data_IF_226173217750
#
_entry.id   IF_226173217750
#
_cell.length_a   1.000
_cell.length_b   1.000
_cell.length_c   1.000
_cell.angle_alpha   90.00
_cell.angle_beta   90.00
_cell.angle_gamma   90.00
#
_symmetry.space_group_name_H-M   'P 1'
#
loop_
_entity.id
_entity.type
_entity.pdbx_description
1 polymer ?
#
# COMPACT_ATOMS: atom_id res chain seq x y z
N UNK A 1 23.62 -35.05 -67.64
CA UNK A 1 23.04 -34.03 -68.03
C UNK A 1 22.61 -33.70 -66.45
N UNK A 2 23.06 -32.87 -65.68
CA UNK A 2 23.84 -31.46 -65.20
C UNK A 2 23.42 -31.51 -63.90
N UNK A 3 24.45 -32.38 -62.57
CA UNK A 3 25.36 -31.16 -61.85
C UNK A 3 25.32 -29.90 -61.63
N UNK A 4 24.77 -29.64 -60.43
CA UNK A 4 25.38 -29.08 -59.72
C UNK A 4 24.92 -28.52 -57.93
N UNK A 5 25.71 -28.60 -56.84
CA UNK A 5 25.60 -28.44 -55.72
C UNK A 5 26.21 -26.95 -55.66
N UNK A 6 25.94 -25.89 -55.50
CA UNK A 6 26.32 -25.02 -53.93
C UNK A 6 25.23 -24.10 -53.58
N UNK A 7 25.79 -23.66 -52.17
CA UNK A 7 26.84 -23.36 -51.96
C UNK A 7 26.28 -22.72 -50.50
N UNK A 8 27.17 -23.24 -48.85
CA UNK A 8 27.27 -22.54 -47.85
C UNK A 8 27.36 -20.81 -48.26
N UNK A 9 26.57 -20.08 -47.12
CA UNK A 9 27.01 -18.60 -46.15
C UNK A 9 26.54 -17.85 -47.14
N UNK A 10 25.30 -17.33 -46.58
CA UNK A 10 25.35 -15.44 -45.99
C UNK A 10 24.45 -14.68 -45.81
N UNK A 11 23.92 -14.59 -44.62
CA UNK A 11 22.58 -13.49 -44.45
C UNK A 11 22.14 -13.61 -43.00
N UNK A 12 23.43 -12.73 -42.38
CA UNK A 12 22.94 -12.44 -41.02
C UNK A 12 22.24 -10.98 -41.30
N UNK A 13 20.80 -11.41 -41.15
CA UNK A 13 19.64 -10.56 -41.19
C UNK A 13 19.75 -9.36 -39.91
N UNK A 14 20.65 -8.46 -39.81
CA UNK A 14 20.34 -7.48 -38.86
C UNK A 14 18.88 -6.48 -39.24
N UNK A 15 18.21 -7.00 -38.24
CA UNK A 15 17.00 -6.27 -38.11
C UNK A 15 17.51 -4.91 -37.74
N UNK A 16 17.08 -3.77 -38.34
CA UNK A 16 17.29 -2.59 -37.99
C UNK A 16 16.74 -2.24 -36.23
N UNK A 17 18.15 -1.76 -35.50
CA UNK A 17 17.75 -0.97 -34.33
C UNK A 17 17.19 0.28 -34.14
N UNK A 18 15.70 0.25 -33.92
CA UNK A 18 14.74 1.55 -34.05
C UNK A 18 13.21 1.04 -33.72
N UNK A 19 13.07 -0.24 -32.50
CA UNK A 19 11.78 -0.09 -32.38
C UNK A 19 11.99 -0.54 -30.88
N UNK A 20 12.81 0.26 -29.90
CA UNK A 20 12.20 -0.23 -28.50
C UNK A 20 11.83 1.13 -27.78
N UNK A 21 10.53 1.34 -27.90
CA UNK A 21 9.79 2.64 -27.52
C UNK A 21 9.41 1.79 -26.44
N UNK A 22 9.55 2.67 -25.34
CA UNK A 22 9.27 2.77 -23.90
C UNK A 22 7.88 1.82 -23.48
N UNK A 23 8.62 0.93 -22.41
CA UNK A 23 7.44 -0.04 -21.07
C UNK A 23 8.49 0.37 -20.14
N UNK A 24 8.27 1.51 -19.80
CA UNK A 24 8.56 2.11 -18.03
C UNK A 24 7.32 2.79 -17.77
N UNK A 25 6.21 2.73 -17.79
CA UNK A 25 5.54 2.98 -16.87
C UNK A 25 3.80 2.03 -17.53
N UNK A 26 3.58 1.31 -16.48
CA UNK A 26 3.01 0.10 -15.95
C UNK A 26 2.54 -0.52 -14.48
N UNK A 27 3.55 -0.69 -14.18
CA UNK A 27 3.36 -1.71 -12.09
C UNK A 27 3.80 -0.60 -11.57
N UNK A 28 3.85 0.81 -11.50
CA UNK A 28 4.07 1.73 -10.05
C UNK A 28 2.76 2.29 -9.65
N UNK A 29 1.80 1.83 -10.42
CA UNK A 29 0.00 2.14 -9.99
C UNK A 29 -0.69 1.07 -8.95
N UNK A 30 -0.20 0.28 -8.70
CA UNK A 30 -0.81 -0.91 -8.15
C UNK A 30 -0.07 -1.24 -6.33
N UNK A 31 1.14 -0.66 -6.00
CA UNK A 31 1.14 -0.88 -4.75
C UNK A 31 1.51 0.40 -4.13
N UNK A 32 1.44 1.57 -4.46
CA UNK A 32 1.61 2.62 -2.90
C UNK A 32 1.00 4.00 -3.68
N UNK A 33 -0.38 3.43 -3.05
CA UNK A 33 -1.48 4.84 -3.33
C UNK A 33 -2.89 4.16 -2.18
N UNK A 34 -3.04 3.95 -1.14
CA UNK A 34 -4.01 4.39 -0.33
C UNK A 34 -4.45 5.36 0.82
N UNK A 35 -3.02 6.34 0.95
CA UNK A 35 -3.21 7.71 1.37
C UNK A 35 -3.92 8.77 0.56
N UNK A 36 -4.06 8.37 -1.03
CA UNK A 36 -4.91 9.57 -1.65
C UNK A 36 -6.01 9.41 -2.03
N UNK A 37 -7.22 9.11 -1.28
CA UNK A 37 -8.72 8.86 -1.48
C UNK A 37 -9.03 9.67 -0.21
N UNK A 38 -8.78 10.72 -0.69
CA UNK A 38 -9.77 12.15 -0.10
C UNK A 38 -10.07 13.06 -1.32
N UNK A 39 -10.66 12.21 -2.00
CA UNK A 39 -11.80 13.38 -2.91
C UNK A 39 -11.37 14.16 -3.93
N UNK A 40 -11.02 13.28 -5.25
CA UNK A 40 -10.69 14.20 -6.83
C UNK A 40 -12.33 13.11 -7.44
N UNK A 41 -13.29 14.11 -6.99
CA UNK A 41 -14.18 14.09 -7.81
C UNK A 41 -14.39 15.34 -8.71
N UNK A 42 -14.46 16.07 -9.73
CA UNK A 42 -14.76 16.70 -10.28
C UNK A 42 -14.18 18.42 -10.31
N UNK A 43 -13.80 18.09 -12.30
CA UNK A 43 -13.98 19.41 -13.04
C UNK A 43 -12.79 20.05 -13.03
N UNK A 44 -12.24 19.58 -14.19
CA UNK A 44 -11.30 20.58 -14.86
C UNK A 44 -11.47 21.78 -15.41
N UNK A 45 -11.73 22.88 -15.06
CA UNK A 45 -12.14 23.99 -15.75
C UNK A 45 -10.86 25.02 -15.39
N UNK A 46 -10.28 25.40 -16.70
CA UNK A 46 -9.14 26.56 -17.13
C UNK A 46 -9.76 27.73 -16.42
N UNK A 47 -8.88 28.17 -15.10
CA UNK A 47 -9.23 29.72 -14.69
C UNK A 47 -8.03 29.90 -13.54
N UNK A 48 -7.78 30.65 -13.96
CA UNK A 48 -6.33 30.99 -12.72
C UNK A 48 -6.09 30.85 -11.39
N UNK A 49 -5.59 30.06 -10.73
CA UNK A 49 -5.23 30.07 -9.40
C UNK A 49 -4.17 29.36 -9.04
N UNK A 50 -3.15 30.05 -8.50
CA UNK A 50 -2.00 29.23 -7.85
C UNK A 50 -1.80 27.69 -7.35
N UNK A 51 -0.86 27.39 -8.28
CA UNK A 51 -0.41 26.24 -7.90
C UNK A 51 -0.23 25.83 -6.78
N UNK A 52 -1.33 25.05 -6.27
CA UNK A 52 -1.14 24.74 -5.04
C UNK A 52 -0.03 23.48 -4.34
N UNK A 53 0.86 24.07 -3.31
CA UNK A 53 2.05 23.28 -2.66
C UNK A 53 1.39 22.39 -2.21
N UNK A 54 2.43 21.19 -1.66
CA UNK A 54 1.89 20.16 -1.06
C UNK A 54 1.53 20.08 0.20
N UNK A 55 1.26 20.62 0.90
CA UNK A 55 1.40 21.27 2.36
C UNK A 55 -0.09 21.88 2.81
N UNK A 56 -1.07 21.51 1.84
CA UNK A 56 -2.58 21.52 1.80
C UNK A 56 -2.70 20.21 3.31
N UNK A 57 -2.56 20.22 4.16
CA UNK A 57 -3.51 19.15 4.76
C UNK A 57 -4.89 18.56 4.45
N UNK A 58 -5.39 17.51 4.74
CA UNK A 58 -6.52 16.55 4.15
C UNK A 58 -7.79 17.55 4.86
N UNK A 59 -7.43 18.61 6.15
CA UNK A 59 -8.48 19.27 6.68
C UNK A 59 -8.12 20.64 6.99
N UNK A 60 -7.60 21.44 5.23
CA UNK A 60 -7.55 22.47 5.30
C UNK A 60 -8.88 22.92 5.02
N UNK A 61 -9.27 24.37 6.15
CA UNK A 61 -10.91 24.84 5.65
C UNK A 61 -11.10 25.06 4.48
N UNK A 62 -11.76 24.22 3.51
CA UNK A 62 -12.48 24.46 2.33
C UNK A 62 -13.22 25.61 2.27
N UNK A 63 -13.47 26.63 1.48
CA UNK A 63 -14.29 27.62 1.00
C UNK A 63 -15.05 26.64 0.04
N UNK A 64 -16.69 26.65 0.52
CA UNK A 64 -17.93 26.17 -0.33
C UNK A 64 -17.72 27.04 -1.45
N UNK A 65 -17.48 26.69 -2.50
CA UNK A 65 -17.30 27.20 -3.62
C UNK A 65 -18.85 27.78 -4.25
N UNK A 66 -19.27 29.04 -4.40
CA UNK A 66 -20.13 29.10 -5.02
C UNK A 66 -21.09 28.30 -5.84
N UNK A 67 -22.27 28.02 -5.74
CA UNK A 67 -23.02 26.54 -6.39
C UNK A 67 -22.62 26.74 -7.85
N UNK A 68 -22.51 25.59 -8.58
CA UNK A 68 -22.00 25.62 -10.19
C UNK A 68 -23.38 25.59 -10.86
N UNK A 69 -23.75 26.18 -11.90
CA UNK A 69 -25.35 26.52 -12.67
C UNK A 69 -25.89 25.04 -13.11
N UNK A 70 -26.47 24.83 -14.20
CA UNK A 70 -26.79 23.86 -14.34
C UNK A 70 -25.53 22.53 -15.43
N UNK A 71 -25.95 21.25 -15.25
CA UNK A 71 -24.82 20.41 -15.07
C UNK A 71 -24.05 20.74 -16.41
N UNK A 72 -23.15 19.39 -16.59
CA UNK A 72 -22.55 19.50 -17.86
C UNK A 72 -22.84 19.40 -19.63
N UNK A 73 -24.48 19.20 -19.44
CA UNK A 73 -24.99 18.83 -20.78
C UNK A 73 -26.46 19.65 -20.40
N UNK A 74 -27.07 20.03 -21.62
CA UNK A 74 -28.35 20.49 -21.68
C UNK A 74 -29.69 19.84 -21.46
N UNK A 75 -30.22 19.69 -19.38
CA UNK A 75 -30.97 19.07 -19.76
C UNK A 75 -30.94 18.01 -18.43
N UNK A 76 -29.61 17.67 -18.17
CA UNK A 76 -29.61 16.93 -17.03
C UNK A 76 -29.38 17.25 -15.93
N UNK A 77 -30.15 16.82 -14.98
CA UNK A 77 -30.31 17.54 -13.49
C UNK A 77 -28.87 17.12 -13.28
N UNK A 78 -28.58 18.22 -11.93
CA UNK A 78 -27.06 18.45 -11.20
C UNK A 78 -26.75 17.05 -11.09
N UNK A 79 -25.88 16.24 -11.58
CA UNK A 79 -25.24 15.35 -10.48
C UNK A 79 -25.78 15.15 -8.33
N UNK A 80 -25.13 16.20 -8.26
CA UNK A 80 -24.93 16.56 -7.09
C UNK A 80 -26.75 16.87 -6.04
N UNK A 81 -27.12 16.58 -7.12
CA UNK A 81 -28.74 16.80 -6.63
C UNK A 81 -28.86 18.41 -6.46
N UNK A 82 -29.69 19.10 -7.20
CA UNK A 82 -30.00 20.77 -7.33
C UNK A 82 -29.73 21.27 -6.06
N UNK A 83 -28.90 22.39 -5.77
CA UNK A 83 -28.31 23.14 -4.80
C UNK A 83 -29.32 22.65 -3.87
N UNK A 84 -28.98 21.61 -2.95
CA UNK A 84 -29.37 21.06 -1.41
C UNK A 84 -28.80 22.43 -0.28
N UNK A 85 -29.14 23.30 -0.06
CA UNK A 85 -28.34 23.92 1.17
C UNK A 85 -28.85 23.15 1.89
N UNK A 86 -28.02 22.37 3.03
CA UNK A 86 -28.08 21.62 4.26
C UNK A 86 -27.83 22.78 4.76
N UNK A 87 -28.70 23.21 6.20
CA UNK A 87 -28.95 24.45 7.40
C UNK A 87 -28.83 23.34 8.50
N UNK A 88 -27.94 24.12 9.51
CA UNK A 88 -28.33 23.25 10.89
C UNK A 88 -29.42 23.58 11.60
N UNK A 89 -30.62 23.42 12.14
CA UNK A 89 -31.33 23.08 12.69
C UNK A 89 -30.99 24.08 14.15
N UNK A 90 -30.18 23.73 14.26
CA UNK A 90 -30.05 24.03 15.92
C UNK A 90 -28.25 25.18 15.76
N UNK A 91 -28.42 26.18 16.71
CA UNK A 91 -27.26 26.64 17.48
C UNK A 91 -26.16 25.41 17.25
N UNK A 92 -24.94 25.25 16.48
CA UNK A 92 -23.77 24.35 16.49
C UNK A 92 -22.99 24.57 17.95
N UNK A 93 -22.75 23.74 18.55
CA UNK A 93 -21.61 24.13 19.83
C UNK A 93 -20.23 24.92 18.88
N UNK A 94 -19.83 26.13 20.21
CA UNK A 94 -18.90 26.86 20.12
C UNK A 94 -17.71 25.27 19.96
N UNK A 95 -16.90 25.63 19.30
CA UNK A 95 -15.41 25.46 18.76
C UNK A 95 -14.80 25.61 19.91
N UNK A 96 -13.56 24.78 19.76
CA UNK A 96 -12.80 24.99 21.10
C UNK A 96 -11.81 26.62 20.18
N UNK A 97 -11.67 27.39 21.58
CA UNK A 97 -10.87 29.01 21.16
C UNK A 97 -9.54 28.62 20.44
N UNK A 98 -8.79 27.71 21.00
CA UNK A 98 -7.70 27.08 20.29
C UNK A 98 -7.78 25.78 19.83
N UNK A 99 -6.66 25.16 18.90
CA UNK A 99 -6.54 23.76 18.56
C UNK A 99 -5.10 23.14 18.21
N UNK A 100 -4.40 22.43 18.94
CA UNK A 100 -3.21 22.13 18.67
C UNK A 100 -3.27 21.72 17.11
N UNK A 101 -2.43 21.71 16.33
CA UNK A 101 -1.94 21.68 15.49
C UNK A 101 -0.57 21.35 15.12
N UNK A 102 -0.76 19.54 14.29
CA UNK A 102 0.31 18.23 14.01
C UNK A 102 0.83 18.44 12.42
N UNK A 103 2.37 18.41 12.76
CA UNK A 103 2.70 18.20 11.85
C UNK A 103 3.97 17.22 11.66
N UNK A 104 4.17 16.57 10.51
CA UNK A 104 5.35 15.02 10.72
C UNK A 104 6.71 16.50 10.07
N UNK A 105 7.55 16.34 10.99
CA UNK A 105 8.54 16.80 10.38
C UNK A 105 9.93 16.22 10.81
N UNK A 106 11.26 16.58 10.06
CA UNK A 106 12.30 16.04 10.01
C UNK A 106 12.64 14.47 9.66
N UNK A 107 13.63 13.53 9.91
CA UNK A 107 14.46 12.48 9.49
C UNK A 107 14.15 11.74 10.35
N UNK A 108 13.94 10.28 9.89
CA UNK A 108 13.87 8.93 10.77
C UNK A 108 15.58 8.67 10.73
N UNK A 109 15.70 8.70 11.67
CA UNK A 109 17.16 7.43 12.59
C UNK A 109 17.45 6.33 12.26
N UNK A 110 18.51 5.96 12.11
CA UNK A 110 18.98 4.44 11.96
C UNK A 110 19.02 3.42 12.85
N UNK A 111 18.64 4.36 13.99
CA UNK A 111 18.51 3.71 15.54
C UNK A 111 16.78 3.70 15.65
N UNK A 112 15.79 4.01 15.01
CA UNK A 112 14.77 4.35 15.35
C UNK A 112 14.21 3.12 14.28
N UNK A 113 14.31 3.09 13.07
CA UNK A 113 14.67 1.79 12.23
C UNK A 113 15.02 0.40 13.00
N UNK A 114 16.08 0.39 13.43
CA UNK A 114 16.56 -0.71 14.38
C UNK A 114 15.90 -1.70 15.39
N UNK A 115 15.05 -0.46 16.46
CA UNK A 115 13.72 -1.04 16.92
C UNK A 115 13.05 -1.28 16.32
N UNK A 116 12.59 -0.92 15.58
CA UNK A 116 11.39 -1.30 14.68
C UNK A 116 11.21 -2.63 14.07
N UNK A 117 12.43 -2.56 13.27
CA UNK A 117 13.50 -3.98 12.73
C UNK A 117 13.45 -5.03 13.91
N UNK A 118 13.84 -4.94 15.15
CA UNK A 118 14.01 -5.78 16.10
C UNK A 118 12.64 -6.41 16.37
N UNK A 119 11.64 -5.31 16.64
CA UNK A 119 10.83 -5.92 17.31
C UNK A 119 9.57 -6.67 16.13
N UNK A 120 10.04 -6.26 14.91
CA UNK A 120 9.32 -7.54 13.28
C UNK A 120 10.48 -8.68 13.47
N UNK A 121 11.29 -9.02 14.27
CA UNK A 121 12.39 -10.05 14.05
C UNK A 121 12.81 -10.13 13.14
N UNK A 122 13.76 -8.63 12.49
CA UNK A 122 14.47 -8.84 11.32
C UNK A 122 15.41 -8.24 11.82
N UNK A 123 16.85 -9.28 11.01
CA UNK A 123 18.02 -9.03 11.57
C UNK A 123 18.77 -8.04 10.87
N UNK A 124 20.13 -7.78 10.94
CA UNK A 124 21.00 -6.65 10.30
C UNK A 124 20.81 -5.62 10.82
N UNK A 125 21.43 -4.63 10.29
CA UNK A 125 21.94 -3.26 10.50
C UNK A 125 21.11 -2.17 9.34
N UNK A 126 19.93 -1.74 10.24
CA UNK A 126 19.52 -0.60 8.60
C UNK A 126 20.39 0.02 7.48
N UNK A 127 20.35 -0.21 6.44
CA UNK A 127 21.14 0.52 5.07
C UNK A 127 20.41 1.47 4.76
N UNK A 128 20.84 2.92 4.38
CA UNK A 128 20.11 4.01 3.90
C UNK A 128 20.79 3.33 2.18
N UNK A 129 19.26 3.54 1.57
CA UNK A 129 19.39 3.22 -0.13
C UNK A 129 18.55 4.56 -0.61
N UNK A 130 18.96 5.51 -1.34
CA UNK A 130 18.25 6.83 -1.73
C UNK A 130 17.49 7.44 -0.68
N UNK A 131 16.50 7.43 -0.61
CA UNK A 131 15.78 8.42 0.43
C UNK A 131 14.84 7.06 1.57
N UNK A 132 15.44 5.51 1.59
CA UNK A 132 14.37 4.44 1.80
C UNK A 132 15.62 3.90 2.99
N UNK A 133 15.18 3.98 4.46
CA UNK A 133 16.21 2.86 5.38
C UNK A 133 15.35 1.58 4.73
N UNK A 134 16.15 0.42 4.37
CA UNK A 134 15.93 -1.26 4.66
C UNK A 134 16.68 -1.58 5.73
N UNK A 135 16.16 -2.82 6.16
CA UNK A 135 16.25 -3.94 7.56
C UNK A 135 16.10 -5.28 6.42
N UNK A 136 16.54 -6.03 6.94
CA UNK A 136 16.50 -7.53 6.53
C UNK A 136 16.06 -7.71 4.84
N UNK A 137 16.79 -8.27 4.41
CA UNK A 137 17.07 -9.20 3.20
C UNK A 137 18.17 -10.05 3.15
N UNK A 138 18.10 -11.58 2.65
CA UNK A 138 18.99 -12.84 2.67
C UNK A 138 19.65 -12.06 0.85
N UNK A 139 20.71 -12.62 0.79
CA UNK A 139 21.60 -12.28 -0.42
C UNK A 139 20.87 -13.38 -1.38
N UNK A 140 20.05 -13.83 -1.48
CA UNK A 140 19.25 -14.58 -2.58
C UNK A 140 17.97 -13.58 -2.80
N UNK A 141 17.48 -12.58 -2.01
CA UNK A 141 16.36 -11.60 -2.08
C UNK A 141 15.25 -12.55 -1.83
N UNK A 142 15.26 -13.63 -0.76
CA UNK A 142 14.33 -14.05 0.00
C UNK A 142 14.23 -13.37 1.40
N UNK A 143 13.29 -13.65 2.18
CA UNK A 143 13.23 -13.47 3.37
C UNK A 143 12.33 -11.76 3.89
N UNK A 144 12.35 -11.51 5.38
CA UNK A 144 11.94 -10.49 5.70
C UNK A 144 12.33 -9.36 5.17
N UNK A 145 11.50 -8.43 5.16
CA UNK A 145 12.13 -6.99 5.03
C UNK A 145 11.32 -5.70 5.31
N UNK A 146 11.91 -4.99 6.12
CA UNK A 146 11.72 -3.56 6.64
C UNK A 146 11.78 -2.72 5.27
N UNK A 147 11.16 -1.71 5.17
CA UNK A 147 11.45 -0.03 4.18
C UNK A 147 10.44 0.96 5.09
N UNK A 148 11.45 1.77 5.25
CA UNK A 148 11.18 3.07 5.76
C UNK A 148 11.30 4.40 5.16
N UNK A 149 10.25 5.35 4.53
CA UNK A 149 10.81 6.47 4.32
C UNK A 149 11.85 7.39 4.98
N UNK A 150 13.10 8.05 4.85
CA UNK A 150 13.98 8.66 5.59
C UNK A 150 13.42 9.67 6.30
N UNK A 151 12.55 10.69 5.23
CA UNK A 151 11.65 11.78 5.75
C UNK A 151 10.42 11.86 5.74
N UNK A 152 9.81 12.32 6.93
CA UNK A 152 8.28 12.58 7.55
C UNK A 152 7.58 12.52 6.03
N UNK A 153 6.71 12.10 6.22
CA UNK A 153 5.75 11.21 7.69
C UNK A 153 6.92 10.11 7.98
N UNK A 154 7.41 9.49 7.35
CA UNK A 154 8.20 8.76 7.73
C UNK A 154 7.80 6.68 7.62
N UNK A 155 6.62 7.27 6.45
CA UNK A 155 5.86 5.59 5.64
C UNK A 155 6.50 4.54 5.80
N UNK A 156 6.16 2.99 6.24
CA UNK A 156 6.88 2.07 6.41
C UNK A 156 6.17 1.03 5.70
N UNK A 157 6.69 -0.05 5.59
CA UNK A 157 6.13 -1.25 5.33
C UNK A 157 7.40 -2.61 5.91
N UNK A 158 6.14 -3.26 6.44
CA UNK A 158 7.32 -4.70 6.54
C UNK A 158 6.41 -5.68 5.74
N UNK A 159 7.27 -6.90 4.90
CA UNK A 159 6.67 -7.89 4.48
C UNK A 159 7.96 -8.93 4.64
N UNK A 160 7.05 -10.32 5.51
CA UNK A 160 8.32 -11.40 5.82
C UNK A 160 8.55 -12.15 4.57
N UNK A 161 7.56 -12.04 3.46
CA UNK A 161 7.74 -12.80 2.18
C UNK A 161 7.63 -11.52 0.88
N UNK A 162 8.91 -11.55 0.03
CA UNK A 162 8.77 -10.86 -0.74
C UNK A 162 7.53 -11.46 -2.07
N UNK A 163 6.99 -10.26 -2.42
CA UNK A 163 5.65 -10.15 -3.82
C UNK A 163 6.27 -11.18 -4.97
N UNK A 164 6.31 -12.36 -4.89
CA UNK A 164 7.17 -13.50 -6.06
C UNK A 164 8.07 -14.56 -5.08
N UNK A 165 7.85 -14.71 -4.10
CA UNK A 165 8.13 -15.89 -2.84
C UNK A 165 7.25 -16.56 -2.97
N UNK A 166 6.21 -16.56 -3.75
CA UNK A 166 5.40 -18.03 -3.23
C UNK A 166 6.40 -18.85 -3.65
N UNK A 167 6.55 -20.30 -2.80
CA UNK A 167 6.84 -21.53 -3.73
C UNK A 167 6.01 -21.29 -5.09
N UNK A 168 6.50 -21.61 -5.80
CA UNK A 168 6.84 -20.92 -7.31
C UNK A 168 5.80 -21.97 -7.74
N UNK A 169 4.92 -21.99 -8.75
CA UNK A 169 3.61 -22.65 -8.94
C UNK A 169 4.60 -23.77 -9.39
N UNK A 170 4.22 -24.94 -8.95
CA UNK A 170 5.02 -26.76 -9.10
C UNK A 170 4.58 -26.75 -10.24
N UNK A 171 4.35 -25.96 -11.15
CA UNK A 171 4.55 -26.25 -12.44
C UNK A 171 5.84 -26.46 -13.43
N UNK A 172 5.78 -27.81 -13.73
CA UNK A 172 6.77 -28.40 -14.34
C UNK A 172 6.41 -27.66 -15.71
N UNK A 173 7.88 -26.90 -15.75
CA UNK A 173 8.40 -26.46 -17.08
C UNK A 173 8.22 -27.15 -18.45
N UNK A 174 7.25 -26.98 -18.98
CA UNK A 174 6.76 -28.01 -20.52
C UNK A 174 5.78 -28.93 -20.45
N UNK A 175 5.17 -29.42 -19.23
CA UNK A 175 4.19 -30.35 -18.72
C UNK A 175 2.83 -29.32 -18.78
N UNK A 176 2.93 -28.13 -17.57
CA UNK A 176 1.80 -27.01 -17.06
C UNK A 176 1.91 -25.99 -18.12
N UNK A 177 0.87 -26.27 -18.88
CA UNK A 177 1.28 -25.07 -19.91
C UNK A 177 -0.31 -24.11 -19.34
N UNK A 178 0.08 -22.96 -18.95
CA UNK A 178 -0.75 -21.71 -19.07
C UNK A 178 -1.56 -21.31 -20.22
N UNK A 179 -2.20 -22.42 -20.75
CA UNK A 179 -3.70 -22.74 -21.59
C UNK A 179 -4.95 -22.11 -21.08
N UNK A 180 -6.05 -21.94 -21.74
CA UNK A 180 -7.70 -21.45 -21.05
C UNK A 180 -7.47 -22.67 -19.95
N UNK A 181 -7.70 -21.90 -18.43
CA UNK A 181 -7.86 -22.81 -17.56
C UNK A 181 -8.70 -24.15 -17.62
N UNK A 182 -8.19 -24.92 -17.65
CA UNK A 182 -8.82 -26.24 -17.12
C UNK A 182 -8.57 -26.68 -15.59
N UNK A 183 -8.85 -25.91 -14.71
CA UNK A 183 -7.67 -26.51 -13.38
C UNK A 183 -8.16 -28.09 -13.32
N UNK A 184 -7.42 -28.65 -12.60
CA UNK A 184 -7.09 -30.04 -12.86
C UNK A 184 -8.08 -30.38 -11.75
N UNK A 185 -9.29 -31.29 -12.52
CA UNK A 185 -10.34 -31.70 -11.90
C UNK A 185 -9.90 -33.55 -11.26
N UNK A 186 -8.57 -33.40 -10.25
CA UNK A 186 -8.08 -34.64 -9.65
C UNK A 186 -8.81 -34.61 -8.32
N UNK A 187 -8.45 -35.50 -7.20
CA UNK A 187 -8.72 -35.39 -6.12
C UNK A 187 -7.61 -34.52 -5.58
N UNK A 188 -8.33 -33.26 -4.97
CA UNK A 188 -6.94 -32.56 -4.22
C UNK A 188 -6.15 -32.94 -3.26
N UNK A 189 -5.59 -33.88 -3.59
CA UNK A 189 -4.59 -34.50 -2.65
C UNK A 189 -3.37 -33.65 -2.07
N UNK A 190 -3.49 -32.92 -1.77
CA UNK A 190 -2.24 -31.48 -1.81
C UNK A 190 -2.50 -30.45 -1.51
N UNK A 191 -4.17 -29.85 -1.66
CA UNK A 191 -3.99 -28.52 -1.61
C UNK A 191 -5.22 -28.23 -0.70
N UNK A 192 -5.96 -29.29 0.48
CA UNK A 192 -6.49 -29.25 1.48
C UNK A 192 -5.97 -28.87 2.69
N UNK A 193 -4.82 -28.36 3.12
CA UNK A 193 -4.78 -27.80 4.61
C UNK A 193 -6.06 -27.20 4.74
N UNK A 194 -7.13 -27.89 5.61
CA UNK A 194 -8.18 -27.12 6.21
C UNK A 194 -7.55 -25.61 6.56
N UNK A 195 -8.14 -24.59 6.03
CA UNK A 195 -8.03 -23.08 5.72
C UNK A 195 -7.23 -23.12 7.59
N UNK A 196 -6.46 -23.00 8.32
CA UNK A 196 -5.54 -22.98 9.63
C UNK A 196 -6.52 -21.87 10.22
N UNK A 197 -7.45 -22.14 11.34
CA UNK A 197 -8.04 -20.89 11.40
C UNK A 197 -6.82 -20.06 12.01
N UNK A 198 -7.53 -18.84 11.66
CA UNK A 198 -6.56 -17.52 12.29
C UNK A 198 -6.47 -17.69 13.83
N UNK A 199 -5.41 -17.12 14.32
CA UNK A 199 -4.88 -16.97 16.02
C UNK A 199 -6.31 -16.17 15.97
N UNK A 200 -7.11 -16.44 18.01
CA UNK A 200 -7.67 -15.09 18.35
C UNK A 200 -7.24 -13.99 18.24
N UNK A 201 -8.41 -12.85 18.49
CA UNK A 201 -8.26 -11.52 19.00
C UNK A 201 -7.09 -11.09 19.72
N UNK A 202 -7.18 -11.99 20.74
CA UNK A 202 -5.92 -11.35 22.26
C UNK A 202 -4.75 -11.73 21.50
N UNK A 203 -4.47 -13.23 20.91
CA UNK A 203 -2.99 -13.78 20.82
C UNK A 203 -2.60 -12.84 19.13
N UNK A 204 -3.15 -11.77 18.27
CA UNK A 204 -2.99 -11.35 17.83
C UNK A 204 -2.74 -9.96 17.58
N UNK A 205 -3.41 -9.24 19.35
CA UNK A 205 -3.04 -8.32 19.27
C UNK A 205 -1.70 -8.04 19.96
N UNK A 206 -1.67 -9.55 20.99
CA UNK A 206 -0.43 -10.05 21.84
C UNK A 206 0.67 -9.57 21.15
N UNK A 207 0.94 -10.09 19.80
CA UNK A 207 1.89 -10.41 18.58
C UNK A 207 1.95 -8.88 18.12
N UNK A 208 0.94 -7.94 17.88
CA UNK A 208 1.29 -6.32 17.54
C UNK A 208 1.22 -5.57 18.50
N UNK A 209 1.47 -6.01 19.88
CA UNK A 209 1.85 -4.73 20.52
C UNK A 209 3.13 -4.47 20.49
N UNK A 210 4.23 -5.10 20.39
CA UNK A 210 5.70 -4.61 20.26
C UNK A 210 6.42 -4.37 19.49
N UNK A 211 5.61 -4.43 18.38
CA UNK A 211 5.58 -3.06 16.83
C UNK A 211 5.04 -1.84 17.09
N UNK A 212 4.11 -2.27 18.03
CA UNK A 212 3.17 -0.60 17.84
C UNK A 212 3.74 -0.03 19.02
N UNK A 213 4.51 -0.88 20.11
CA UNK A 213 5.49 0.34 20.93
C UNK A 213 6.39 0.31 20.44
N UNK A 214 7.00 -0.49 19.89
CA UNK A 214 8.36 0.38 19.06
C UNK A 214 8.00 1.54 18.12
N UNK A 215 6.77 2.01 17.34
CA UNK A 215 6.44 2.72 16.41
C UNK A 215 6.19 3.90 16.96
N UNK A 216 6.06 3.94 18.21
CA UNK A 216 5.65 5.00 19.17
C UNK A 216 4.46 4.95 19.39
N UNK A 217 3.24 4.08 19.24
CA UNK A 217 1.77 4.14 19.21
C UNK A 217 1.41 3.19 20.10
N UNK A 218 2.31 2.83 21.28
CA UNK A 218 1.76 1.63 22.42
C UNK A 218 0.38 2.40 22.85
N UNK A 219 0.13 3.53 23.37
CA UNK A 219 -1.79 4.01 23.29
C UNK A 219 -2.26 3.80 22.53
N UNK A 220 -2.07 3.14 21.23
CA UNK A 220 -3.48 3.17 19.91
C UNK A 220 -4.57 2.44 20.74
N UNK A 221 -5.92 2.90 20.05
CA UNK A 221 -6.39 1.49 20.08
C UNK A 221 -6.54 0.85 19.00
N UNK A 222 -6.86 -0.34 19.55
CA UNK A 222 -6.83 -1.58 18.84
C UNK A 222 -7.75 -2.62 18.45
N UNK A 223 -8.11 -2.90 17.34
CA UNK A 223 -9.41 -4.10 16.93
C UNK A 223 -8.44 -4.87 16.11
N UNK A 224 -8.99 -6.00 16.24
CA UNK A 224 -8.93 -7.20 15.72
C UNK A 224 -9.75 -8.41 14.98
N UNK A 225 -11.02 -7.86 14.69
CA UNK A 225 -11.99 -8.68 14.44
C UNK A 225 -12.25 -8.90 13.18
N UNK A 226 -11.03 -8.55 12.04
CA UNK A 226 -11.12 -8.67 10.62
C UNK A 226 -10.49 -10.11 10.44
N UNK A 227 -10.87 -11.01 9.16
CA UNK A 227 -10.53 -12.18 8.84
C UNK A 227 -10.06 -12.41 7.81
N UNK A 228 -9.04 -12.64 7.36
CA UNK A 228 -8.74 -12.69 5.62
C UNK A 228 -8.18 -14.65 5.48
N UNK A 229 -8.79 -15.06 5.15
CA UNK A 229 -8.42 -16.64 5.15
C UNK A 229 -7.70 -17.27 6.65
N UNK A 230 -6.95 -17.36 6.67
CA UNK A 230 -5.74 -17.70 7.91
C UNK A 230 -5.06 -16.78 8.72
N UNK A 231 -5.28 -15.46 7.97
CA UNK A 231 -5.02 -14.33 8.78
C UNK A 231 -5.50 -13.14 9.60
N UNK A 232 -5.68 -12.91 10.55
CA UNK A 232 -5.89 -12.06 11.38
C UNK A 232 -5.56 -10.91 11.00
N UNK A 233 -6.19 -9.58 10.90
CA UNK A 233 -5.96 -8.41 10.24
C UNK A 233 -5.70 -7.54 11.55
N UNK A 234 -5.22 -6.91 12.36
CA UNK A 234 -5.10 -6.31 13.35
C UNK A 234 -4.93 -4.71 12.85
N UNK A 235 -5.60 -3.59 13.62
CA UNK A 235 -6.17 -2.38 13.04
C UNK A 235 -5.48 -1.64 14.34
N UNK A 236 -4.63 -0.57 14.15
CA UNK A 236 -4.90 0.35 15.44
C UNK A 236 -4.72 2.23 14.94
N UNK A 237 -6.09 2.70 15.67
CA UNK A 237 -6.31 3.60 15.73
C UNK A 237 -4.90 4.37 16.08
N UNK A 238 -3.63 5.62 15.14
CA UNK A 238 -2.41 6.24 15.86
C UNK A 238 -3.10 6.99 16.98
N UNK A 239 -2.06 7.06 17.77
CA UNK A 239 -1.83 8.53 18.66
C UNK A 239 -0.85 10.04 18.28
N UNK A 240 -1.34 11.15 18.04
CA UNK A 240 -0.74 12.15 17.83
C UNK A 240 -0.90 13.17 18.94
N UNK A 241 -0.04 13.68 19.96
CA UNK A 241 -0.05 14.77 20.83
C UNK A 241 -1.08 14.08 21.91
N UNK A 242 -1.23 12.97 22.30
CA UNK A 242 -2.47 12.17 23.22
C UNK A 242 -3.84 11.89 22.05
N UNK A 243 -3.95 12.31 21.31
CA UNK A 243 -5.46 12.42 20.91
C UNK A 243 -5.69 11.32 19.50
N UNK A 244 -6.26 10.27 19.45
CA UNK A 244 -6.41 9.18 18.21
C UNK A 244 -6.93 10.14 17.24
N UNK A 245 -6.15 9.47 15.96
CA UNK A 245 -6.18 10.49 14.70
C UNK A 245 -7.28 9.36 14.09
N UNK A 246 -8.38 9.44 13.32
CA UNK A 246 -9.80 8.42 13.09
C UNK A 246 -8.88 9.23 11.33
N UNK A 247 -9.21 7.29 10.21
CA UNK A 247 -8.99 7.47 9.15
C UNK A 247 -7.16 7.17 9.08
N UNK A 248 -6.83 7.41 9.79
CA UNK A 248 -5.58 6.75 9.69
C UNK A 248 -5.44 5.69 10.57
N UNK A 249 -4.48 4.41 9.55
CA UNK A 249 -4.48 3.53 10.38
C UNK A 249 -3.20 2.79 10.26
N UNK A 250 -2.55 1.94 11.33
CA UNK A 250 -1.69 0.19 11.02
C UNK A 250 -2.51 -0.45 10.93
N UNK A 251 -1.72 -1.30 9.60
CA UNK A 251 -2.50 -2.49 9.52
C UNK A 251 -1.13 -3.42 9.59
N UNK A 252 -1.49 -4.56 10.56
CA UNK A 252 -0.59 -5.54 11.16
C UNK A 252 -1.61 -6.77 10.88
N UNK A 253 -0.84 -7.82 9.85
CA UNK A 253 -0.99 -8.98 9.09
C UNK A 253 -0.61 -10.28 10.03
N UNK A 254 -1.71 -10.76 10.49
CA UNK A 254 -0.61 -12.03 11.81
C UNK A 254 -1.65 -13.29 11.12
N UNK A 255 -0.54 -14.24 11.18
CA UNK A 255 -0.96 -15.80 10.14
C UNK A 255 -1.40 -16.48 11.42
N UNK A 256 -2.22 -17.40 10.84
CA UNK A 256 -2.46 -18.75 11.71
C UNK A 256 -1.46 -19.38 13.22
N UNK A 257 -0.23 -18.99 12.95
CA UNK A 257 1.00 -19.30 13.47
C UNK A 257 1.21 -18.70 14.66
N UNK A 258 0.66 -17.17 14.15
CA UNK A 258 0.86 -16.11 15.37
C UNK A 258 1.95 -15.13 15.14
N UNK A 259 2.70 -15.62 13.54
CA UNK A 259 3.69 -14.91 12.61
C UNK A 259 2.90 -13.37 12.20
N UNK A 260 3.93 -12.53 12.15
CA UNK A 260 3.52 -11.36 11.68
C UNK A 260 3.84 -11.47 9.63
N UNK A 261 3.13 -11.52 9.39
CA UNK A 261 3.30 -11.37 7.79
C UNK A 261 3.75 -10.09 6.62
N UNK A 262 2.61 -9.46 7.09
CA UNK A 262 2.83 -7.43 6.74
C UNK A 262 2.67 -6.89 7.67
N UNK A 263 3.33 -5.77 7.90
CA UNK A 263 2.60 -4.73 8.89
C UNK A 263 2.60 -3.15 7.47
N UNK A 264 2.13 -2.04 8.09
CA UNK A 264 1.90 -0.63 7.47
C UNK A 264 1.53 0.00 8.08
N UNK A 265 2.75 1.10 7.90
CA UNK A 265 2.42 1.87 8.92
C UNK A 265 3.07 3.47 8.79
N UNK A 266 3.52 4.42 9.88
CA UNK A 266 4.01 5.78 9.82
C UNK A 266 4.62 6.29 10.60
#
# INVERSE_FOLDING_TARGET
MTSEQPDTSRGTRRRPAWAVGSIAAAVLLAGGGTAYWASTAYGDGSGGGTARTADSAAVAPRSAGSPTGPGIAPGEPDPSGGPVTYRADVKLPDGPGTAPAFAASGEVASDEVARLAKALGVAGVPRLVGDTWQAGEAADGSGPRLTVTRKAPGTWAFSRYQAGGGVGDDCVRGKDTCGPATLPQGPQEGAGAGAAKPVSEQAAKAAAAPVLAAAGQGGASVDAHLVQGSVRVVSADPVVGGFPTHFWFFYIFVWFDGSLVAVFGF
#
